data_IF_903459909969
#
_entry.id   IF_903459909969
#
_cell.length_a   1.000
_cell.length_b   1.000
_cell.length_c   1.000
_cell.angle_alpha   90.00
_cell.angle_beta   90.00
_cell.angle_gamma   90.00
#
_symmetry.space_group_name_H-M   'P 1'
#
loop_
_entity.id
_entity.type
_entity.pdbx_description
1 polymer ?
#
# COMPACT_ATOMS: atom_id res chain seq x y z
N UNK A 1 -9.30 -82.05 22.47
CA UNK A 1 -8.84 -80.54 21.58
C UNK A 1 -9.07 -79.41 22.45
N UNK A 2 -8.12 -78.15 22.63
CA UNK A 2 -8.86 -77.02 23.60
C UNK A 2 -8.52 -75.89 22.21
N UNK A 3 -9.58 -75.18 21.85
CA UNK A 3 -9.41 -74.34 21.22
C UNK A 3 -9.26 -72.90 21.60
N UNK A 4 -8.01 -72.53 21.38
CA UNK A 4 -7.25 -71.18 21.68
C UNK A 4 -8.19 -69.84 21.44
N UNK A 5 -8.51 -69.76 22.23
CA UNK A 5 -9.61 -68.16 22.27
C UNK A 5 -9.21 -66.73 21.69
N UNK A 6 -9.59 -66.78 20.45
CA UNK A 6 -9.07 -66.25 19.81
C UNK A 6 -9.74 -64.41 20.22
N UNK A 7 -8.65 -63.17 19.89
CA UNK A 7 -8.93 -62.08 20.62
C UNK A 7 -10.21 -61.53 19.86
N UNK A 8 -10.72 -60.90 20.35
CA UNK A 8 -11.65 -59.79 19.85
C UNK A 8 -11.48 -59.43 18.50
N UNK A 9 -12.07 -58.53 17.68
CA UNK A 9 -11.63 -57.39 16.69
C UNK A 9 -11.51 -56.21 17.40
N UNK A 10 -10.54 -56.02 17.94
CA UNK A 10 -9.84 -54.36 18.32
C UNK A 10 -10.24 -53.45 17.46
N UNK A 11 -11.88 -52.67 17.61
CA UNK A 11 -12.12 -51.33 16.27
C UNK A 11 -10.97 -50.53 16.83
N UNK A 12 -10.39 -49.96 15.44
CA UNK A 12 -9.15 -49.03 15.35
C UNK A 12 -10.44 -47.94 14.54
N UNK A 13 -10.70 -46.52 15.22
CA UNK A 13 -10.91 -45.33 14.98
C UNK A 13 -10.49 -45.09 13.87
N UNK A 14 -10.74 -45.11 12.70
CA UNK A 14 -9.51 -44.42 11.12
C UNK A 14 -10.30 -42.68 11.37
N UNK A 15 -9.35 -42.07 11.52
CA UNK A 15 -9.07 -40.36 11.69
C UNK A 15 -8.50 -40.10 10.16
N UNK A 16 -8.18 -40.98 9.16
CA UNK A 16 -7.35 -40.41 8.15
C UNK A 16 -7.87 -39.21 7.54
N UNK A 17 -9.59 -39.57 7.03
CA UNK A 17 -10.30 -38.42 6.74
C UNK A 17 -10.64 -37.28 7.29
N UNK A 18 -10.17 -37.36 8.51
CA UNK A 18 -10.19 -35.35 9.70
C UNK A 18 -8.73 -35.20 9.49
N UNK A 19 -7.75 -35.78 9.32
CA UNK A 19 -6.43 -35.29 8.92
C UNK A 19 -6.03 -34.88 7.51
N UNK A 20 -6.72 -35.18 6.65
CA UNK A 20 -6.78 -34.90 5.71
C UNK A 20 -7.65 -33.82 5.08
N UNK A 21 -8.48 -33.57 5.37
CA UNK A 21 -9.53 -31.83 5.84
C UNK A 21 -8.59 -31.23 6.44
N UNK A 22 -8.21 -31.13 7.78
CA UNK A 22 -7.28 -30.26 8.33
C UNK A 22 -6.03 -29.92 7.19
N UNK A 23 -5.07 -31.13 6.51
CA UNK A 23 -4.16 -30.56 5.49
C UNK A 23 -4.36 -29.59 4.66
N UNK A 24 -5.98 -30.22 3.98
CA UNK A 24 -6.75 -29.34 3.35
C UNK A 24 -6.87 -27.92 3.49
N UNK A 25 -7.36 -27.88 4.67
CA UNK A 25 -7.81 -26.47 5.54
C UNK A 25 -6.36 -25.46 5.46
N UNK A 26 -5.42 -25.97 5.46
CA UNK A 26 -3.99 -25.49 6.54
C UNK A 26 -3.52 -24.80 4.22
N UNK A 27 -4.05 -25.72 3.54
CA UNK A 27 -3.47 -25.62 2.05
C UNK A 27 -4.27 -24.62 1.80
N UNK A 28 -5.23 -24.04 2.02
CA UNK A 28 -6.34 -23.42 1.60
C UNK A 28 -5.71 -21.96 2.03
N UNK A 29 -5.49 -21.95 3.75
CA UNK A 29 -5.37 -20.63 4.33
C UNK A 29 -4.10 -19.73 4.03
N UNK A 30 -3.20 -21.03 3.30
CA UNK A 30 -1.75 -20.52 2.95
C UNK A 30 -1.70 -19.75 1.16
N UNK A 31 -2.50 -20.61 0.41
CA UNK A 31 -2.97 -19.97 -0.63
C UNK A 31 -3.73 -18.54 -0.75
N UNK A 32 -4.76 -18.28 0.34
CA UNK A 32 -5.69 -17.26 0.44
C UNK A 32 -4.38 -16.45 0.84
N UNK A 33 -3.44 -16.22 2.03
CA UNK A 33 -2.34 -15.54 2.73
C UNK A 33 -1.54 -15.11 1.62
N UNK A 34 -1.01 -16.01 0.60
CA UNK A 34 -0.07 -15.38 -0.63
C UNK A 34 -1.17 -14.35 -1.46
N UNK A 35 -2.52 -14.99 -2.11
CA UNK A 35 -2.97 -14.35 -2.95
C UNK A 35 -3.18 -12.76 -2.09
N UNK A 36 -3.59 -12.83 -0.64
CA UNK A 36 -4.18 -11.46 -0.31
C UNK A 36 -2.75 -10.26 -0.11
N UNK A 37 -1.63 -11.12 0.05
CA UNK A 37 -0.72 -10.04 0.14
C UNK A 37 -0.08 -10.16 -0.92
N UNK A 38 -0.06 -10.72 -2.12
CA UNK A 38 -0.02 -10.33 -3.82
C UNK A 38 -0.81 -9.03 -3.75
N UNK A 39 -2.17 -9.10 -3.36
CA UNK A 39 -3.03 -8.05 -4.10
C UNK A 39 -2.54 -6.91 -3.22
N UNK A 40 -2.60 -6.92 -2.60
CA UNK A 40 -2.30 -5.98 -1.39
C UNK A 40 -1.02 -4.92 -1.61
N UNK A 41 0.00 -5.80 -2.07
CA UNK A 41 1.49 -5.24 -2.75
C UNK A 41 1.08 -4.52 -3.99
N UNK A 42 0.34 -4.93 -4.96
CA UNK A 42 -0.05 -4.67 -6.25
C UNK A 42 -0.60 -3.16 -6.30
N UNK A 43 -1.89 -3.32 -5.14
CA UNK A 43 -2.75 -1.74 -4.89
C UNK A 43 -1.78 -0.94 -4.21
N UNK A 44 -0.82 -1.05 -3.69
CA UNK A 44 -0.15 0.20 -3.04
C UNK A 44 1.33 0.56 -4.27
N UNK A 45 1.51 -0.31 -4.50
CA UNK A 45 2.34 0.09 -5.81
C UNK A 45 1.47 0.90 -6.78
N UNK A 46 0.42 0.42 -6.88
CA UNK A 46 -0.42 0.93 -8.29
C UNK A 46 -0.69 2.51 -7.99
N UNK A 47 -1.42 2.60 -6.20
CA UNK A 47 -1.84 3.77 -5.77
C UNK A 47 -0.28 5.27 -5.84
N UNK A 48 0.49 4.57 -5.42
CA UNK A 48 2.16 5.41 -5.82
C UNK A 48 2.70 5.68 -7.02
N UNK A 49 2.06 4.80 -7.53
CA UNK A 49 2.51 5.23 -9.89
C UNK A 49 1.53 6.37 -9.88
N UNK A 50 0.00 6.20 -9.35
CA UNK A 50 -1.16 7.27 -9.92
C UNK A 50 -0.32 8.75 -9.11
N UNK A 51 -0.09 8.24 -7.82
CA UNK A 51 0.35 9.59 -7.38
C UNK A 51 1.49 10.77 -7.67
N UNK A 52 2.61 9.72 -8.57
CA UNK A 52 3.69 9.94 -9.05
C UNK A 52 2.96 10.49 -10.77
N UNK A 53 2.10 10.18 -11.28
CA UNK A 53 1.40 10.92 -12.55
C UNK A 53 1.00 11.83 -12.16
N UNK A 54 -0.14 11.78 -11.28
CA UNK A 54 -0.66 13.37 -11.16
C UNK A 54 0.02 14.38 -10.40
N UNK A 55 1.16 14.59 -9.77
CA UNK A 55 2.60 14.97 -9.23
C UNK A 55 3.49 15.75 -10.62
N UNK A 56 3.56 14.88 -11.66
CA UNK A 56 4.41 15.25 -13.09
C UNK A 56 2.93 15.49 -13.84
N UNK A 57 1.62 15.69 -13.91
CA UNK A 57 0.62 16.70 -14.48
C UNK A 57 -0.01 17.23 -13.56
N UNK A 58 0.70 18.12 -12.50
CA UNK A 58 -0.02 18.80 -11.90
C UNK A 58 -0.04 20.65 -12.55
N UNK A 59 -1.49 20.85 -12.40
CA UNK A 59 -1.84 22.13 -12.83
C UNK A 59 -1.52 23.29 -12.08
N UNK A 60 -0.89 24.01 -12.49
CA UNK A 60 0.14 25.54 -11.73
C UNK A 60 -1.01 26.27 -11.76
N UNK A 61 -2.06 26.51 -12.76
CA UNK A 61 -3.13 27.79 -12.93
C UNK A 61 -3.78 27.88 -11.82
N UNK A 62 -3.85 26.97 -10.52
CA UNK A 62 -4.87 27.31 -9.31
C UNK A 62 -3.82 26.73 -8.16
N UNK A 63 -2.97 27.92 -7.67
CA UNK A 63 -2.15 27.73 -7.16
C UNK A 63 -2.65 27.67 -5.45
N UNK A 64 -4.30 27.18 -5.21
CA UNK A 64 -4.70 26.29 -4.04
C UNK A 64 -4.92 24.79 -4.21
N UNK A 65 -5.28 24.99 -5.28
CA UNK A 65 -5.60 23.21 -5.92
C UNK A 65 -4.11 22.56 -5.63
N UNK A 66 -2.75 23.34 -6.68
CA UNK A 66 -1.65 22.42 -6.62
C UNK A 66 -1.32 22.25 -5.05
N UNK A 67 -1.36 23.43 -3.95
CA UNK A 67 -0.79 23.13 -2.70
C UNK A 67 -2.15 22.17 -1.97
N UNK A 68 -3.00 21.75 -2.16
CA UNK A 68 -4.04 20.49 -2.05
C UNK A 68 -3.35 19.17 -2.61
N UNK A 69 -3.08 19.11 -3.57
CA UNK A 69 -2.77 18.17 -4.43
C UNK A 69 -1.62 17.58 -4.23
N UNK A 70 -0.49 18.58 -4.46
CA UNK A 70 0.86 18.32 -4.03
C UNK A 70 1.04 17.72 -2.70
N UNK A 71 0.51 17.91 -1.70
CA UNK A 71 0.88 18.04 -0.34
C UNK A 71 -0.34 16.13 -0.28
N UNK A 72 -0.89 16.14 -0.80
CA UNK A 72 -1.85 14.51 -0.56
C UNK A 72 -0.78 13.60 -1.58
N UNK A 73 -0.60 13.89 -3.04
CA UNK A 73 0.20 13.09 -3.48
C UNK A 73 2.10 12.58 -3.33
N UNK A 74 2.40 13.62 -2.80
CA UNK A 74 3.52 13.73 -2.36
C UNK A 74 3.95 13.01 -0.92
N UNK A 75 2.43 12.99 0.28
CA UNK A 75 2.57 12.31 1.27
C UNK A 75 2.53 10.53 0.79
N UNK A 76 1.81 10.44 0.20
CA UNK A 76 1.64 8.96 -0.36
C UNK A 76 3.10 8.22 -1.06
N UNK A 77 4.20 9.40 -1.53
CA UNK A 77 5.47 8.83 -1.63
C UNK A 77 6.67 9.25 -0.87
N UNK A 78 5.89 9.53 0.02
CA UNK A 78 7.39 10.04 1.12
C UNK A 78 8.27 9.00 1.88
N UNK A 79 9.17 8.95 1.74
CA UNK A 79 10.35 8.29 2.38
C UNK A 79 11.27 9.43 2.86
N UNK A 80 12.16 8.37 3.39
CA UNK A 80 13.38 8.90 4.44
C UNK A 80 14.35 9.93 4.24
N UNK A 81 14.65 9.23 2.96
CA UNK A 81 15.77 10.76 1.56
C UNK A 81 14.60 11.88 1.32
N UNK A 82 13.27 11.64 0.81
CA UNK A 82 12.47 12.69 0.47
C UNK A 82 11.38 13.64 1.41
N UNK A 83 11.70 13.42 2.46
CA UNK A 83 10.88 13.67 3.60
C UNK A 83 11.26 15.44 3.87
N UNK A 84 12.70 15.57 4.42
CA UNK A 84 13.10 17.07 4.47
C UNK A 84 12.85 17.76 2.98
N UNK A 85 12.37 18.07 2.18
CA UNK A 85 12.34 18.28 0.91
C UNK A 85 11.06 18.38 0.87
N UNK A 86 10.23 17.72 1.30
CA UNK A 86 9.08 17.67 1.21
C UNK A 86 8.70 18.73 2.16
N UNK A 87 9.02 18.75 3.55
CA UNK A 87 8.43 19.01 4.32
C UNK A 87 8.91 20.63 4.28
N UNK A 88 10.07 21.02 3.79
CA UNK A 88 10.44 22.53 3.15
C UNK A 88 8.84 22.88 2.21
N UNK A 89 8.99 22.55 1.09
CA UNK A 89 7.98 22.54 0.24
C UNK A 89 6.72 22.60 0.71
N UNK A 90 6.44 22.18 1.44
CA UNK A 90 5.01 21.53 2.06
C UNK A 90 5.16 23.39 3.05
N UNK A 91 5.86 23.67 3.52
CA UNK A 91 5.57 24.71 4.68
C UNK A 91 5.38 25.65 3.91
N UNK A 92 6.59 25.85 2.30
CA UNK A 92 6.45 27.39 1.54
C UNK A 92 4.93 27.07 0.52
N UNK A 93 4.49 26.15 0.68
CA UNK A 93 3.12 26.19 0.07
C UNK A 93 1.71 26.64 1.04
N UNK A 94 1.80 26.53 2.21
CA UNK A 94 1.12 26.31 3.14
C UNK A 94 0.40 28.06 3.36
N UNK A 95 1.13 28.59 2.98
CA UNK A 95 0.99 30.39 2.67
C UNK A 95 -0.03 30.46 1.58
N UNK A 96 0.07 29.96 0.39
CA UNK A 96 -1.07 29.49 -0.63
C UNK A 96 -2.91 29.21 -0.69
N UNK A 97 -2.46 28.24 0.59
CA UNK A 97 -3.29 27.07 1.29
C UNK A 97 -4.82 28.15 1.93
N UNK A 98 -4.20 28.95 2.63
CA UNK A 98 -5.20 29.59 3.70
C UNK A 98 -5.39 31.15 3.36
N UNK A 99 -4.88 31.86 2.56
CA UNK A 99 -5.34 33.13 1.66
C UNK A 99 -6.74 33.00 1.25
N UNK A 100 -7.16 33.78 0.66
CA UNK A 100 -8.22 34.41 -0.12
C UNK A 100 -8.46 34.87 -0.98
N UNK A 101 -7.44 35.49 -1.08
CA UNK A 101 -7.06 35.94 -2.33
C UNK A 101 -5.85 35.18 -2.68
N UNK A 102 -5.20 34.46 -3.81
CA UNK A 102 -4.31 33.96 -3.89
C UNK A 102 -3.31 33.75 -5.47
N UNK A 103 -2.34 34.76 -5.02
CA UNK A 103 -1.36 34.83 -6.10
C UNK A 103 -0.95 33.98 -7.25
N UNK A 104 -0.70 34.40 -8.14
CA UNK A 104 0.16 32.94 -9.37
C UNK A 104 1.55 32.34 -7.98
N UNK A 105 1.26 31.43 -8.34
CA UNK A 105 2.68 30.36 -7.65
C UNK A 105 3.99 31.24 -8.17
N UNK A 106 4.69 31.91 -7.00
CA UNK A 106 6.41 31.91 -7.73
C UNK A 106 6.84 31.01 -8.88
N UNK A 107 7.41 31.14 -9.80
CA UNK A 107 7.69 30.54 -11.19
C UNK A 107 9.36 29.81 -10.22
N UNK A 108 9.91 30.57 -9.19
CA UNK A 108 10.99 29.61 -8.34
C UNK A 108 10.78 27.93 -7.61
N UNK A 109 9.39 28.66 -7.30
CA UNK A 109 8.16 27.64 -6.14
C UNK A 109 8.17 26.32 -7.33
N UNK A 110 7.42 26.44 -8.43
CA UNK A 110 7.25 25.66 -9.60
C UNK A 110 8.26 25.18 -9.65
N UNK A 111 9.27 25.19 -10.59
CA UNK A 111 10.56 24.59 -10.27
C UNK A 111 10.89 24.05 -9.44
N UNK A 112 10.85 24.31 -7.57
CA UNK A 112 11.34 23.30 -7.01
C UNK A 112 11.13 22.21 -6.97
N UNK A 113 9.37 22.30 -7.10
CA UNK A 113 8.24 21.48 -6.78
C UNK A 113 8.18 20.50 -8.33
N UNK A 114 9.02 21.18 -9.34
CA UNK A 114 9.36 20.26 -10.18
C UNK A 114 10.66 19.25 -10.02
N UNK A 115 11.81 19.81 -9.96
CA UNK A 115 13.42 18.89 -9.51
C UNK A 115 13.00 17.77 -8.14
N UNK A 116 11.69 18.34 -7.48
CA UNK A 116 11.51 17.40 -6.51
C UNK A 116 10.64 16.28 -6.80
N UNK A 117 9.95 15.87 -8.10
CA UNK A 117 8.64 15.65 -8.66
C UNK A 117 9.64 14.72 -9.68
N UNK A 118 11.20 15.09 -10.50
CA UNK A 118 11.56 14.22 -11.04
C UNK A 118 12.68 13.49 -10.22
N UNK A 119 13.07 14.16 -8.84
CA UNK A 119 13.63 13.48 -8.28
C UNK A 119 12.95 12.25 -7.26
N UNK A 120 12.26 12.25 -7.42
CA UNK A 120 10.99 10.78 -7.10
C UNK A 120 10.88 9.71 -7.98
#
# INVERSE_FOLDING_TARGET
MNLRDIKPIVEIPDNSLIYLLGIIAVVFLLLGYLIWKKINKSRRDTLRKRALKTLRELDFSNSKATAYDFELNASLLLEESNKKGFKQLSNELEQYKYKKQVDNLDKALIERIKEFVDAL
#
